data_IF_471596291668
#
_entry.id   IF_471596291668
#
_cell.length_a   1.000
_cell.length_b   1.000
_cell.length_c   1.000
_cell.angle_alpha   90.00
_cell.angle_beta   90.00
_cell.angle_gamma   90.00
#
_symmetry.space_group_name_H-M   'P 1'
#
loop_
_entity.id
_entity.type
_entity.pdbx_description
1 polymer ?
#
# COMPACT_ATOMS: atom_id res chain seq x y z
N UNK A 1 -6.79 0.79 9.81
CA UNK A 1 -6.70 -0.52 10.56
C UNK A 1 -6.38 0.03 12.16
N UNK A 2 -6.60 -0.69 13.37
CA UNK A 2 -6.70 -0.45 14.56
C UNK A 2 -6.24 -1.74 15.19
N UNK A 3 -4.69 -1.39 15.79
CA UNK A 3 -4.21 -2.15 17.02
C UNK A 3 -4.68 -2.46 18.46
N UNK A 4 -5.33 -3.58 18.81
CA UNK A 4 -5.66 -4.14 19.80
C UNK A 4 -4.87 -4.64 21.07
N UNK A 5 -4.76 -4.44 22.23
CA UNK A 5 -3.89 -5.11 23.19
C UNK A 5 -2.62 -4.57 23.54
N UNK A 6 -1.52 -4.98 23.89
CA UNK A 6 0.10 -4.37 24.10
C UNK A 6 0.50 -3.91 22.44
N UNK A 7 0.41 -2.68 22.74
CA UNK A 7 1.22 -2.14 20.94
C UNK A 7 2.15 -1.61 21.69
N UNK A 8 3.16 -1.26 22.66
CA UNK A 8 4.63 -0.62 22.78
C UNK A 8 5.25 -1.34 22.63
N UNK A 9 5.62 -2.69 22.02
CA UNK A 9 6.65 -3.26 21.25
C UNK A 9 6.67 -3.60 19.44
N UNK A 10 5.09 -2.55 19.44
CA UNK A 10 5.10 -2.25 17.70
C UNK A 10 5.68 -1.37 17.15
N UNK A 11 6.83 -1.59 16.57
CA UNK A 11 7.71 -0.39 15.86
C UNK A 11 7.19 -0.14 14.62
N UNK A 12 6.43 -1.34 14.09
CA UNK A 12 5.73 -1.03 12.72
C UNK A 12 4.78 -1.99 12.02
N UNK A 13 3.83 -1.75 11.44
CA UNK A 13 2.79 -2.42 10.79
C UNK A 13 3.01 -3.03 8.66
N UNK A 14 3.26 -4.05 9.16
CA UNK A 14 3.30 -4.53 7.82
C UNK A 14 2.52 -5.17 7.06
N UNK A 15 2.18 -5.01 5.67
CA UNK A 15 0.84 -5.30 5.19
C UNK A 15 1.45 -6.31 3.70
N UNK A 16 0.90 -7.66 3.88
CA UNK A 16 1.40 -8.46 2.31
C UNK A 16 0.00 -8.86 2.08
N UNK A 17 0.03 -8.82 0.49
CA UNK A 17 -0.54 -9.19 -0.44
C UNK A 17 -0.30 -10.27 -0.81
N UNK A 18 -0.79 -11.41 -1.92
CA UNK A 18 -0.14 -12.20 -3.01
C UNK A 18 0.89 -11.95 -3.32
N UNK A 19 1.01 -11.10 -4.01
CA UNK A 19 1.47 -10.50 -4.66
C UNK A 19 3.07 -9.50 -4.39
N UNK A 20 2.45 -8.61 -3.39
CA UNK A 20 3.28 -7.59 -2.76
C UNK A 20 3.47 -7.55 -1.17
N UNK A 21 4.56 -7.21 -0.48
CA UNK A 21 4.56 -6.82 1.05
C UNK A 21 4.94 -5.35 1.09
N UNK A 22 4.44 -5.14 1.49
CA UNK A 22 4.55 -3.70 2.17
C UNK A 22 6.13 -3.04 3.07
N UNK A 23 6.62 -2.24 2.57
CA UNK A 23 7.93 -2.07 3.63
C UNK A 23 7.75 -0.76 4.48
N UNK A 24 8.60 -1.12 6.00
CA UNK A 24 8.82 0.29 6.83
C UNK A 24 9.90 1.03 6.33
N UNK A 25 10.30 1.17 5.34
CA UNK A 25 11.14 2.12 4.96
C UNK A 25 10.61 3.49 3.74
N UNK A 26 9.58 3.10 3.50
CA UNK A 26 8.63 3.77 2.49
C UNK A 26 7.72 4.55 3.17
N UNK A 27 8.33 5.46 4.16
CA UNK A 27 7.46 7.39 4.14
C UNK A 27 7.29 7.16 2.94
N UNK A 28 5.65 8.18 2.47
CA UNK A 28 5.71 8.63 1.25
C UNK A 28 6.51 9.69 1.09
N UNK A 29 7.73 10.01 0.80
CA UNK A 29 8.77 10.76 0.77
C UNK A 29 8.15 10.98 -0.52
N UNK A 30 7.84 12.66 -0.74
CA UNK A 30 7.25 12.80 -2.30
C UNK A 30 8.09 12.76 -2.66
N UNK A 31 8.51 11.71 -3.64
CA UNK A 31 9.91 11.31 -4.48
C UNK A 31 9.89 12.66 -4.92
N UNK A 32 10.86 13.12 -4.83
CA UNK A 32 11.57 14.19 -5.90
C UNK A 32 11.22 13.29 -7.27
N UNK A 33 10.09 14.03 -7.99
CA UNK A 33 10.21 13.30 -9.08
C UNK A 33 11.78 14.03 -9.82
N UNK A 34 12.45 12.27 -9.71
CA UNK A 34 13.21 12.87 -10.52
C UNK A 34 13.12 13.30 -12.06
N UNK A 35 13.41 14.34 -12.37
CA UNK A 35 12.81 14.83 -13.75
C UNK A 35 13.64 13.56 -14.78
N UNK A 36 12.63 12.77 -15.20
CA UNK A 36 12.94 11.78 -16.40
C UNK A 36 13.70 12.67 -17.08
N UNK A 37 15.21 12.32 -17.40
CA UNK A 37 15.63 13.57 -18.45
C UNK A 37 14.97 13.50 -19.90
N UNK A 38 14.68 14.78 -19.66
CA UNK A 38 13.70 15.52 -20.72
C UNK A 38 14.60 15.07 -21.96
N UNK A 39 14.52 14.05 -23.26
CA UNK A 39 14.67 13.69 -23.81
C UNK A 39 13.64 14.39 -24.68
N UNK A 40 13.88 15.68 -25.15
CA UNK A 40 13.24 16.54 -26.00
C UNK A 40 12.88 15.44 -26.86
N UNK A 41 11.37 15.58 -27.49
CA UNK A 41 11.08 14.76 -28.75
C UNK A 41 11.66 15.79 -30.02
N UNK A 42 12.37 16.12 -30.64
CA UNK A 42 13.27 16.25 -31.72
C UNK A 42 12.62 14.97 -32.64
N UNK A 43 11.43 15.30 -33.30
CA UNK A 43 11.29 14.68 -34.60
C UNK A 43 9.86 14.06 -34.73
N UNK A 44 8.85 14.84 -35.27
CA UNK A 44 7.80 14.34 -35.76
C UNK A 44 8.22 13.09 -37.14
N UNK A 45 8.18 12.27 -36.66
CA UNK A 45 7.73 10.93 -37.78
C UNK A 45 8.11 9.61 -37.38
N UNK A 46 6.93 8.97 -37.12
CA UNK A 46 6.48 7.35 -36.93
C UNK A 46 7.31 6.77 -36.45
N UNK A 47 7.54 6.30 -34.67
CA UNK A 47 7.81 4.90 -34.60
C UNK A 47 7.02 4.83 -32.99
N UNK A 48 6.48 3.53 -33.09
CA UNK A 48 5.59 3.28 -32.15
C UNK A 48 5.96 3.52 -30.87
N UNK A 49 5.37 3.76 -29.79
CA UNK A 49 5.32 3.28 -28.47
C UNK A 49 5.19 2.03 -28.20
N UNK A 50 6.09 1.02 -27.73
CA UNK A 50 5.74 0.01 -27.12
C UNK A 50 4.48 0.16 -26.22
N UNK A 51 3.61 -0.27 -26.35
CA UNK A 51 2.79 -0.67 -24.97
C UNK A 51 3.14 -1.17 -24.23
N UNK A 52 4.19 -0.73 -23.49
CA UNK A 52 4.93 -0.74 -22.48
C UNK A 52 4.41 -0.59 -21.03
N UNK A 53 3.35 -1.02 -20.81
CA UNK A 53 3.41 -0.88 -19.09
C UNK A 53 4.78 -1.17 -18.39
N UNK A 54 4.92 -0.13 -17.61
CA UNK A 54 6.13 -0.38 -16.66
C UNK A 54 5.69 -1.15 -16.00
N UNK A 55 7.00 -2.04 -15.09
CA UNK A 55 6.12 -3.04 -14.02
C UNK A 55 5.18 -2.69 -13.22
N UNK A 56 3.92 -3.02 -12.85
CA UNK A 56 2.42 -2.49 -12.20
C UNK A 56 3.54 -2.84 -10.85
N UNK A 57 3.86 -1.69 -10.55
CA UNK A 57 4.82 -2.07 -8.88
C UNK A 57 3.61 -1.88 -8.00
N UNK A 58 2.80 -2.86 -7.86
CA UNK A 58 2.06 -2.88 -6.76
C UNK A 58 2.62 -2.05 -5.04
N UNK A 59 2.54 -0.83 -5.34
CA UNK A 59 2.97 -0.08 -4.41
C UNK A 59 1.90 -0.04 -3.00
N UNK A 60 2.11 -1.06 -2.11
CA UNK A 60 1.29 -0.56 -0.75
C UNK A 60 2.12 0.28 0.21
N UNK A 61 1.80 1.36 0.16
CA UNK A 61 1.78 2.58 1.32
C UNK A 61 1.25 2.27 2.33
N UNK A 62 2.10 2.67 3.62
CA UNK A 62 1.60 2.43 4.72
C UNK A 62 2.29 3.79 5.85
N UNK A 63 0.86 4.03 6.96
CA UNK A 63 1.31 5.12 7.38
C UNK A 63 0.83 5.28 9.00
N UNK A 64 1.47 5.89 9.63
CA UNK A 64 1.30 5.67 10.87
C UNK A 64 0.43 6.65 11.42
N UNK A 65 -1.14 6.65 11.60
CA UNK A 65 -1.58 7.92 11.23
C UNK A 65 -2.71 8.10 12.98
N UNK A 66 -2.15 7.16 14.21
CA UNK A 66 -2.13 7.17 15.44
C UNK A 66 -1.64 6.68 16.06
N UNK A 67 -1.76 6.35 17.29
CA UNK A 67 -0.93 5.45 18.48
C UNK A 67 -1.19 3.83 17.82
N UNK A 68 -2.60 3.57 17.66
CA UNK A 68 -2.16 2.13 17.67
C UNK A 68 -3.19 1.49 16.58
N UNK A 69 -3.24 3.09 15.33
CA UNK A 69 -4.31 3.30 14.17
C UNK A 69 -3.20 3.30 12.95
N UNK A 70 -3.00 2.55 12.00
CA UNK A 70 -2.35 2.49 10.84
C UNK A 70 -3.24 2.84 9.75
N UNK A 71 -2.85 3.47 8.35
CA UNK A 71 -3.54 3.76 7.29
C UNK A 71 -3.18 3.06 5.96
N UNK A 72 -3.77 2.02 5.36
CA UNK A 72 -2.93 1.22 4.02
C UNK A 72 -3.51 1.69 2.73
N UNK A 73 -2.89 2.20 1.88
CA UNK A 73 -3.45 3.02 0.56
C UNK A 73 -2.48 1.87 -0.61
N UNK A 74 -3.47 1.73 -1.80
CA UNK A 74 -3.03 0.97 -2.35
C UNK A 74 -3.77 1.56 -3.97
N UNK A 75 -2.30 1.55 -4.55
CA UNK A 75 -2.43 2.74 -5.87
C UNK A 75 -3.45 2.62 -6.82
N UNK A 76 -3.23 1.11 -7.30
CA UNK A 76 -4.09 0.99 -8.63
C UNK A 76 -4.95 -0.47 -8.36
N UNK A 77 -4.37 -0.84 -6.76
CA UNK A 77 -4.86 -2.44 -7.05
C UNK A 77 -5.84 -2.59 -5.54
N UNK A 78 -6.74 -3.33 -5.72
CA UNK A 78 -7.63 -3.95 -4.31
C UNK A 78 -8.11 -5.44 -4.48
N UNK A 79 -6.73 -5.82 -3.45
CA UNK A 79 -6.49 -7.50 -3.20
C UNK A 79 -7.80 -7.52 -2.30
N UNK A 80 -8.26 -8.58 -2.39
CA UNK A 80 -9.40 -9.35 -2.04
C UNK A 80 -9.15 -9.84 -0.61
N UNK A 81 -7.96 -10.38 -0.69
CA UNK A 81 -6.98 -11.07 1.10
C UNK A 81 -5.71 -9.85 0.98
N UNK A 82 -5.39 -9.88 2.53
CA UNK A 82 -4.25 -9.33 2.64
C UNK A 82 -3.72 -10.53 3.85
N UNK A 83 -2.30 -10.18 4.54
CA UNK A 83 -1.91 -10.69 5.60
C UNK A 83 -1.44 -9.70 6.25
N UNK A 84 -1.46 -8.85 7.47
CA UNK A 84 -1.54 -7.91 8.21
C UNK A 84 -0.59 -8.72 9.52
N UNK A 85 0.72 -8.01 9.66
CA UNK A 85 1.62 -8.23 10.79
C UNK A 85 2.40 -7.01 11.23
N UNK A 86 2.27 -6.92 12.82
CA UNK A 86 2.79 -6.33 13.81
C UNK A 86 4.40 -6.49 13.61
N UNK A 87 5.57 -5.83 13.94
CA UNK A 87 6.32 -6.03 14.22
C UNK A 87 7.16 -4.78 15.08
N UNK A 88 8.28 -5.84 15.02
CA UNK A 88 8.86 -5.33 16.70
C UNK A 88 10.18 -3.88 16.14
N UNK A 89 11.04 -3.74 16.32
CA UNK A 89 11.73 -2.72 16.14
C UNK A 89 13.12 -3.50 15.29
N UNK A 90 13.48 -4.84 15.31
CA UNK A 90 14.60 -5.98 14.88
C UNK A 90 13.70 -6.37 13.65
N UNK A 91 12.18 -6.09 13.81
CA UNK A 91 11.28 -7.05 12.35
C UNK A 91 10.99 -8.20 12.28
N UNK A 92 10.84 -8.35 14.26
CA UNK A 92 10.49 -9.80 14.59
C UNK A 92 8.59 -9.67 14.65
N UNK A 93 8.15 -10.59 14.11
CA UNK A 93 6.45 -10.33 14.02
C UNK A 93 5.52 -10.68 15.17
N UNK A 94 5.14 -9.59 16.03
CA UNK A 94 4.25 -10.07 17.30
C UNK A 94 3.25 -10.40 17.20
N UNK A 95 2.72 -10.30 16.12
CA UNK A 95 0.84 -10.28 16.18
C UNK A 95 0.55 -10.70 14.22
N UNK A 96 -0.05 -11.49 13.62
CA UNK A 96 -0.07 -11.83 12.17
C UNK A 96 -1.18 -12.43 12.47
N UNK A 97 -2.06 -11.40 11.09
CA UNK A 97 -3.35 -12.26 10.89
C UNK A 97 -3.84 -11.80 9.41
N UNK A 98 -4.59 -12.84 8.62
CA UNK A 98 -4.87 -13.12 7.53
C UNK A 98 -6.61 -12.37 7.53
N UNK A 99 -6.80 -11.32 6.80
CA UNK A 99 -7.78 -10.73 6.30
C UNK A 99 -8.15 -10.37 4.80
N UNK A 100 -9.80 -10.51 5.17
CA UNK A 100 -10.34 -10.28 3.63
C UNK A 100 -10.81 -8.90 3.71
N UNK A 101 -10.40 -8.11 2.31
CA UNK A 101 -10.39 -6.84 2.22
C UNK A 101 -11.82 -6.54 1.31
N UNK A 102 -12.94 -6.16 2.21
CA UNK A 102 -13.51 -6.01 1.52
C UNK A 102 -14.34 -4.70 1.15
N UNK A 103 -13.85 -4.57 -0.34
CA UNK A 103 -13.84 -2.93 -0.72
C UNK A 103 -14.68 -2.83 -1.53
N UNK A 104 -15.74 -1.74 -0.98
CA UNK A 104 -16.54 -0.51 -1.32
C UNK A 104 -16.18 0.54 -1.84
N UNK A 105 -17.19 0.94 -3.31
CA UNK A 105 -16.39 1.77 -4.01
C UNK A 105 -17.63 2.44 -3.26
N UNK A 106 -16.65 4.23 -2.88
CA UNK A 106 -17.30 5.48 -2.45
C UNK A 106 -17.67 6.81 -3.25
N UNK A 107 -17.01 6.38 -4.52
CA UNK A 107 -17.55 7.36 -5.77
C UNK A 107 -16.40 7.07 -7.07
N UNK A 108 -17.14 7.69 -7.74
CA UNK A 108 -16.47 7.77 -9.32
C UNK A 108 -17.86 7.26 -10.19
N UNK A 109 -17.59 6.75 -11.34
CA UNK A 109 -18.37 6.67 -12.58
C UNK A 109 -18.21 4.73 -12.53
N UNK A 110 -19.28 4.13 -13.62
CA UNK A 110 -19.30 2.72 -13.87
C UNK A 110 -17.76 2.48 -14.79
N UNK A 111 -17.64 4.13 -15.96
CA UNK A 111 -17.01 3.69 -16.97
C UNK A 111 -15.02 3.55 -16.35
N UNK A 112 -15.15 5.11 -15.67
CA UNK A 112 -13.91 5.49 -14.64
C UNK A 112 -13.73 4.52 -13.16
N UNK A 113 -12.95 3.26 -13.13
CA UNK A 113 -12.84 2.92 -11.56
C UNK A 113 -13.13 4.25 -10.47
N UNK A 114 -12.89 4.45 -9.84
CA UNK A 114 -13.69 4.95 -8.53
C UNK A 114 -13.17 4.68 -7.45
N UNK A 115 -12.85 5.83 -6.51
CA UNK A 115 -12.23 5.61 -4.57
C UNK A 115 -12.93 4.49 -4.51
N UNK A 116 -12.12 3.53 -3.69
CA UNK A 116 -12.98 2.65 -2.97
C UNK A 116 -12.33 2.43 -1.55
N UNK A 117 -12.86 2.18 -0.64
CA UNK A 117 -12.21 1.95 0.64
C UNK A 117 -12.89 0.30 1.12
N UNK A 118 -12.05 -0.22 2.05
CA UNK A 118 -12.37 -1.56 2.61
C UNK A 118 -12.75 -1.46 4.23
N UNK A 119 -13.00 -2.10 4.86
CA UNK A 119 -13.89 -2.19 6.62
C UNK A 119 -12.39 -1.77 7.00
N UNK A 120 -12.45 -0.97 7.94
CA UNK A 120 -10.97 -1.09 9.09
C UNK A 120 -11.51 -2.43 9.87
N UNK A 121 -9.73 -3.04 9.99
CA UNK A 121 -9.07 -4.02 10.11
C UNK A 121 -8.83 -4.32 11.79
N UNK A 122 -9.15 -4.77 12.61
CA UNK A 122 -8.67 -4.75 13.69
C UNK A 122 -7.65 -6.00 13.66
N UNK A 123 -6.46 -5.84 14.39
CA UNK A 123 -5.36 -6.65 14.90
C UNK A 123 -5.05 -6.75 16.16
N UNK A 124 -5.07 -7.82 16.87
CA UNK A 124 -5.34 -8.22 18.36
C UNK A 124 -3.59 -8.72 18.48
N UNK A 125 -3.05 -7.70 19.01
CA UNK A 125 -1.55 -8.38 19.74
C UNK A 125 -1.37 -8.73 21.40
N UNK A 126 -1.02 -9.56 21.20
CA UNK A 126 -0.75 -10.57 22.65
C UNK A 126 0.53 -10.40 22.63
N UNK A 127 0.81 -10.22 24.32
CA UNK A 127 2.25 -9.82 25.11
C UNK A 127 3.44 -10.78 25.04
#
# INVERSE_FOLDING_TARGET
MALAGDTRNVAWVQLCTPDACSRATERPTPQPVSPSPTTTPTGANGLGFPPGGGPAVHRIAVENVGADTWRFSFDMDSPGSATVRALDAVGGTLAEEKVQLNWQRIGGTADCGGPSTAAPVTLAVSP
#
